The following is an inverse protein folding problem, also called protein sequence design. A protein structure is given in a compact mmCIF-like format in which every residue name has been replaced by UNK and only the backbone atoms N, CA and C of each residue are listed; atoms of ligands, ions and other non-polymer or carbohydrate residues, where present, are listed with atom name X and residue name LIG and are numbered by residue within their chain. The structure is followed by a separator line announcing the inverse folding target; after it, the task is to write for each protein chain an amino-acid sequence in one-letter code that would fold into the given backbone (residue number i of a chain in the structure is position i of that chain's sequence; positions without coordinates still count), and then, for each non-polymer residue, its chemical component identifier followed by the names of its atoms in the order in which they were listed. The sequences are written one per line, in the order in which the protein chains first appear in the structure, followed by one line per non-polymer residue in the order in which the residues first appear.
data_IF_732895883142
#
_entry.id   IF_732895883142
#
_cell.length_a   1.000
_cell.length_b   1.000
_cell.length_c   1.000
_cell.angle_alpha   90.00
_cell.angle_beta   90.00
_cell.angle_gamma   90.00
#
_symmetry.space_group_name_H-M   'P 1'
#
loop_
_entity.id
_entity.type
_entity.pdbx_description
1 polymer ?
#
# COMPACT_ATOMS: atom_id res chain seq x y z
N UNK A 1 -0.64 24.95 -54.79
CA UNK A 1 0.17 23.70 -54.22
C UNK A 1 1.07 23.99 -52.66
N UNK A 2 0.72 23.09 -51.85
CA UNK A 2 0.94 22.99 -50.04
C UNK A 2 2.05 24.51 -50.09
N UNK A 3 1.75 24.96 -48.75
CA UNK A 3 1.52 25.03 -47.36
C UNK A 3 3.20 24.52 -47.18
N UNK A 4 3.51 24.79 -45.67
CA UNK A 4 3.79 25.27 -44.71
C UNK A 4 4.08 24.81 -43.41
N UNK A 5 5.32 24.37 -43.45
CA UNK A 5 5.89 24.01 -42.32
C UNK A 5 6.10 24.98 -40.63
N UNK A 6 5.48 24.26 -40.02
CA UNK A 6 5.93 24.89 -38.52
C UNK A 6 6.10 23.76 -37.39
N UNK A 7 7.59 23.84 -37.41
CA UNK A 7 8.20 22.85 -36.40
C UNK A 7 7.91 23.14 -35.12
N UNK A 8 7.09 21.84 -34.53
CA UNK A 8 6.46 22.54 -32.87
C UNK A 8 8.13 21.77 -31.90
N UNK A 9 8.75 22.65 -31.02
CA UNK A 9 9.64 22.28 -30.09
C UNK A 9 8.93 21.56 -28.64
N UNK A 10 9.46 20.76 -29.22
CA UNK A 10 8.96 19.67 -27.19
C UNK A 10 9.90 20.32 -26.50
N UNK A 11 8.83 20.79 -25.52
CA UNK A 11 9.30 21.12 -23.95
C UNK A 11 9.43 19.70 -23.00
N UNK A 12 10.44 20.12 -22.32
CA UNK A 12 10.32 18.30 -21.18
C UNK A 12 9.20 18.58 -20.04
N UNK A 13 8.30 17.61 -20.41
CA UNK A 13 7.65 17.60 -19.50
C UNK A 13 7.70 17.27 -17.79
N UNK A 14 6.42 18.28 -17.29
CA UNK A 14 6.63 18.19 -15.71
C UNK A 14 7.16 16.82 -14.93
N UNK A 15 8.23 17.31 -13.66
CA UNK A 15 9.15 15.83 -12.97
C UNK A 15 8.05 15.95 -12.24
N UNK A 16 7.47 14.84 -12.06
CA UNK A 16 6.85 13.94 -11.47
C UNK A 16 7.31 14.40 -9.95
N UNK A 17 7.43 15.01 -8.72
CA UNK A 17 7.41 15.18 -7.55
C UNK A 17 7.06 13.75 -6.72
N UNK A 18 8.69 12.97 -6.64
CA UNK A 18 9.01 11.85 -5.59
C UNK A 18 8.14 13.07 -4.28
N UNK A 19 7.31 11.79 -3.38
CA UNK A 19 6.64 12.04 -2.60
C UNK A 19 7.66 12.15 -1.39
N UNK A 20 8.21 13.22 -0.74
CA UNK A 20 9.06 13.39 0.05
C UNK A 20 7.97 13.38 1.44
N UNK A 21 7.65 12.70 1.85
CA UNK A 21 6.82 11.97 3.08
C UNK A 21 8.06 12.07 4.25
N UNK A 22 8.46 12.98 4.84
CA UNK A 22 8.76 13.74 6.03
C UNK A 22 8.30 13.16 7.34
N UNK A 23 8.62 11.76 7.38
CA UNK A 23 8.06 11.09 8.62
C UNK A 23 7.64 12.01 9.70
N UNK A 24 6.71 12.88 10.20
CA UNK A 24 6.51 13.67 11.23
C UNK A 24 6.65 12.80 12.52
N UNK A 25 7.47 13.22 13.36
CA UNK A 25 7.41 12.48 14.72
C UNK A 25 5.89 12.37 15.90
N UNK A 26 4.90 11.81 15.64
CA UNK A 26 3.96 11.85 16.50
C UNK A 26 4.21 11.90 18.02
N UNK A 27 3.78 12.62 19.15
CA UNK A 27 3.94 11.85 20.18
C UNK A 27 3.02 11.23 20.69
N UNK A 28 4.08 10.55 21.25
CA UNK A 28 3.01 9.22 22.18
C UNK A 28 2.21 9.64 23.11
N UNK A 29 1.22 9.10 23.37
CA UNK A 29 -0.04 9.49 23.54
C UNK A 29 -0.34 8.55 24.78
N UNK A 30 -0.62 8.93 26.44
CA UNK A 30 -0.78 7.71 27.19
C UNK A 30 -2.02 7.19 27.20
N UNK A 31 -2.13 6.08 27.14
CA UNK A 31 -3.55 5.38 26.81
C UNK A 31 -4.04 4.75 28.14
N UNK A 32 -5.66 4.51 28.44
CA UNK A 32 -6.10 4.48 29.39
C UNK A 32 -5.50 2.65 29.80
N UNK A 33 -5.99 2.18 30.74
CA UNK A 33 -5.62 0.75 31.63
C UNK A 33 -5.92 -0.14 30.36
N UNK A 34 -7.40 0.02 29.98
CA UNK A 34 -8.25 -1.17 29.32
C UNK A 34 -8.18 -0.64 27.85
N UNK A 35 -7.00 0.38 27.23
CA UNK A 35 -7.38 0.81 25.78
C UNK A 35 -5.95 -0.61 25.10
N UNK A 36 -6.20 -0.85 24.08
CA UNK A 36 -5.22 -1.33 23.24
C UNK A 36 -4.71 -0.76 22.26
N UNK A 37 -3.63 -1.00 22.15
CA UNK A 37 -2.43 -0.22 21.18
C UNK A 37 -2.40 -1.02 20.18
N UNK A 38 -2.04 -0.81 18.49
CA UNK A 38 -1.19 -1.38 17.58
C UNK A 38 -0.32 -0.30 17.45
N UNK A 39 0.84 -1.28 17.21
CA UNK A 39 2.25 -0.94 17.15
C UNK A 39 2.77 -1.08 15.53
N UNK A 40 3.21 -0.39 15.05
CA UNK A 40 3.74 -1.07 13.72
C UNK A 40 5.42 -1.05 13.86
N UNK A 41 5.36 -2.25 13.74
CA UNK A 41 6.64 -3.55 14.17
C UNK A 41 7.83 -2.82 12.80
N UNK A 42 7.48 -3.42 11.59
CA UNK A 42 8.14 -2.92 10.52
C UNK A 42 6.87 -2.38 9.39
N UNK A 43 7.24 -1.19 8.22
CA UNK A 43 7.26 -0.69 7.32
C UNK A 43 7.74 -0.81 5.44
N UNK A 44 7.05 -1.71 5.09
CA UNK A 44 8.11 -1.18 3.61
C UNK A 44 7.00 -0.92 2.69
N UNK A 45 7.56 -0.06 1.45
CA UNK A 45 7.08 0.23 0.37
C UNK A 45 7.71 0.29 -0.80
N UNK A 46 7.57 -0.65 -1.77
CA UNK A 46 8.61 -0.92 -2.61
C UNK A 46 7.35 -0.37 -4.14
N UNK A 47 7.80 0.46 -4.69
CA UNK A 47 7.16 0.90 -6.06
C UNK A 47 8.27 0.46 -7.08
N UNK A 48 7.69 -0.63 -8.30
CA UNK A 48 8.87 -0.88 -9.20
C UNK A 48 8.41 -0.22 -10.87
N UNK A 49 8.18 1.14 -10.66
CA UNK A 49 8.07 2.03 -11.28
C UNK A 49 9.57 2.88 -12.03
N UNK A 50 10.64 1.85 -11.51
CA UNK A 50 11.65 2.14 -12.74
C UNK A 50 11.92 1.66 -14.05
N UNK A 51 11.24 0.67 -14.15
CA UNK A 51 11.33 0.36 -15.55
C UNK A 51 9.93 0.83 -16.15
N UNK A 52 10.16 2.15 -16.47
CA UNK A 52 9.41 2.84 -17.40
C UNK A 52 8.91 2.78 -18.98
N UNK A 53 9.84 1.58 -19.13
CA UNK A 53 9.79 1.58 -20.88
C UNK A 53 9.19 0.15 -20.60
N UNK A 54 8.62 -0.79 -19.38
CA UNK A 54 7.61 -2.02 -19.66
C UNK A 54 6.98 -2.11 -18.74
N UNK A 55 6.26 -1.04 -18.83
CA UNK A 55 4.54 -0.75 -18.47
C UNK A 55 3.94 -1.86 -17.45
N UNK A 56 4.67 -2.11 -16.52
CA UNK A 56 4.31 -2.57 -14.95
C UNK A 56 4.52 -1.81 -14.17
N UNK A 57 3.56 -1.27 -13.50
CA UNK A 57 3.33 -0.23 -12.08
C UNK A 57 3.08 -1.23 -11.31
N UNK A 58 3.85 -1.77 -10.41
CA UNK A 58 3.31 -2.46 -9.36
C UNK A 58 4.50 -1.74 -7.93
N UNK A 59 3.16 -1.82 -7.24
CA UNK A 59 3.44 -1.13 -5.62
C UNK A 59 3.08 -2.20 -4.86
N UNK A 60 3.81 -2.86 -4.23
CA UNK A 60 3.76 -3.49 -2.47
C UNK A 60 4.29 -2.87 -1.60
N UNK A 61 2.94 -2.88 -0.34
CA UNK A 61 3.27 -2.23 0.50
C UNK A 61 2.62 -3.42 1.56
N UNK A 62 3.92 -3.79 2.47
CA UNK A 62 3.94 -4.43 3.64
C UNK A 62 3.77 -3.61 5.59
N UNK A 63 2.56 -3.94 5.85
CA UNK A 63 2.69 -3.81 7.60
C UNK A 63 3.05 -4.81 8.48
N UNK A 64 3.95 -4.74 9.07
CA UNK A 64 3.54 -5.76 10.16
C UNK A 64 3.09 -5.14 11.56
N UNK A 65 2.36 -5.84 12.40
CA UNK A 65 1.85 -4.69 13.23
C UNK A 65 1.46 -5.55 14.56
N UNK A 66 1.68 -5.25 15.48
CA UNK A 66 1.30 -6.04 17.16
C UNK A 66 0.53 -5.36 17.96
N UNK A 67 -0.57 -5.85 18.82
CA UNK A 67 -1.55 -4.95 19.45
C UNK A 67 -0.85 -5.30 20.64
N UNK A 68 0.09 -4.50 20.93
CA UNK A 68 0.69 -4.12 22.20
C UNK A 68 1.89 -5.37 22.59
N UNK A 69 2.30 -5.20 23.83
CA UNK A 69 3.54 -5.75 24.06
C UNK A 69 4.02 -7.53 24.06
N UNK A 70 4.46 -8.10 23.32
CA UNK A 70 4.13 -9.63 23.63
C UNK A 70 3.44 -10.68 22.56
N UNK A 71 2.66 -9.93 21.91
CA UNK A 71 1.59 -10.45 20.88
C UNK A 71 2.34 -10.87 19.51
N UNK A 72 1.77 -12.01 19.35
CA UNK A 72 2.06 -12.25 18.19
C UNK A 72 1.76 -11.53 16.85
N UNK A 73 3.21 -10.55 15.95
CA UNK A 73 2.79 -9.57 15.17
C UNK A 73 1.56 -10.21 13.52
N UNK A 74 0.84 -9.43 13.47
CA UNK A 74 -0.26 -9.45 11.99
C UNK A 74 0.94 -9.20 10.90
N UNK A 75 1.11 -9.77 9.45
CA UNK A 75 1.72 -8.85 8.27
C UNK A 75 0.82 -8.95 7.67
N UNK A 76 0.11 -7.64 7.28
CA UNK A 76 -0.56 -7.18 5.92
C UNK A 76 -0.10 -6.77 4.92
N UNK A 77 -0.21 -7.53 3.61
CA UNK A 77 0.44 -6.79 2.66
C UNK A 77 -0.58 -6.51 1.34
N UNK A 78 -0.10 -5.55 0.87
CA UNK A 78 -1.12 -4.71 -0.01
C UNK A 78 -0.44 -4.78 -1.44
N UNK A 79 -0.75 -5.53 -2.80
CA UNK A 79 -0.09 -5.57 -4.08
C UNK A 79 -1.38 -4.73 -4.89
N UNK A 80 -0.86 -3.79 -5.11
CA UNK A 80 -1.53 -3.07 -6.50
C UNK A 80 -0.49 -3.39 -8.25
N UNK A 81 -1.42 -3.68 -8.80
CA UNK A 81 -0.71 -3.24 -10.13
C UNK A 81 -1.45 -2.88 -11.47
N UNK A 82 -0.48 -2.02 -11.90
CA UNK A 82 -1.35 -0.91 -12.63
C UNK A 82 -0.79 -1.15 -13.90
N UNK A 83 -1.24 -2.31 -14.74
CA UNK A 83 -1.12 -2.61 -16.00
C UNK A 83 -1.36 -0.53 -16.91
N UNK A 84 -0.75 -0.74 -17.92
CA UNK A 84 -0.53 1.00 -18.47
C UNK A 84 -1.71 1.26 -19.34
N UNK A 85 -2.68 0.67 -19.92
CA UNK A 85 -3.98 0.80 -20.07
C UNK A 85 -5.13 -0.06 -19.41
N UNK A 86 -4.79 -0.60 -18.33
CA UNK A 86 -6.06 -1.35 -17.74
C UNK A 86 -6.40 -0.93 -15.98
N UNK A 87 -7.48 -0.54 -15.47
CA UNK A 87 -7.77 -0.25 -14.09
C UNK A 87 -7.30 -0.83 -13.37
N UNK A 88 -6.77 -0.35 -12.06
CA UNK A 88 -5.37 -1.14 -10.89
C UNK A 88 -6.18 -2.44 -10.60
N UNK A 89 -5.48 -3.21 -10.60
CA UNK A 89 -5.83 -4.54 -9.78
C UNK A 89 -4.67 -4.57 -8.46
N UNK A 90 -6.03 -5.12 -7.27
CA UNK A 90 -5.39 -5.25 -6.16
C UNK A 90 -5.27 -6.69 -5.47
N UNK A 91 -4.89 -6.92 -4.63
CA UNK A 91 -4.18 -8.13 -3.70
C UNK A 91 -4.19 -7.89 -2.64
N UNK A 92 -5.14 -8.41 -1.62
CA UNK A 92 -5.03 -8.06 0.07
C UNK A 92 -4.61 -9.59 0.83
N UNK A 93 -3.17 -9.67 1.33
CA UNK A 93 -3.15 -10.92 1.92
C UNK A 93 -2.56 -10.46 3.57
N UNK A 94 -3.46 -11.06 4.57
CA UNK A 94 -3.63 -11.22 5.78
C UNK A 94 -2.69 -12.40 6.55
N UNK A 95 -1.87 -12.24 7.20
CA UNK A 95 -0.46 -13.16 8.08
C UNK A 95 -0.28 -14.28 6.41
N UNK A 96 -0.14 -13.78 5.41
CA UNK A 96 0.20 -14.49 3.91
C UNK A 96 -1.19 -14.94 3.29
N UNK A 97 -2.15 -15.03 4.19
CA UNK A 97 -3.26 -15.66 3.39
C UNK A 97 -3.94 -14.32 2.54
N UNK A 98 -4.53 -14.89 1.42
CA UNK A 98 -5.36 -13.82 0.70
C UNK A 98 -6.78 -13.61 1.05
N UNK A 99 -7.38 -12.25 1.40
CA UNK A 99 -8.14 -11.86 1.87
C UNK A 99 -9.30 -11.17 0.65
N UNK A 100 -8.31 -10.33 -0.32
CA UNK A 100 -8.75 -10.22 -1.73
C UNK A 100 -8.42 -10.35 -2.66
N UNK A 101 -8.49 -10.66 -3.99
CA UNK A 101 -10.55 -10.60 -3.91
C UNK A 101 -10.60 -12.39 -3.36
N UNK A 102 -11.49 -12.14 -2.81
CA UNK A 102 -12.34 -13.06 -2.39
C UNK A 102 -12.64 -14.29 -3.65
N UNK A 103 -12.46 -15.44 -3.41
CA UNK A 103 -12.25 -16.33 -4.76
C UNK A 103 -10.64 -16.69 -5.45
N UNK A 104 -10.96 -17.20 -6.53
CA UNK A 104 -9.57 -18.03 -7.16
C UNK A 104 -8.89 -17.19 -8.09
N UNK A 105 -9.63 -16.12 -8.23
CA UNK A 105 -9.38 -14.71 -8.87
C UNK A 105 -7.44 -14.19 -8.07
N UNK A 106 -6.55 -13.90 -9.00
CA UNK A 106 -5.12 -13.85 -7.93
C UNK A 106 -5.10 -12.38 -7.52
N UNK A 107 -5.92 -11.45 -8.60
CA UNK A 107 -6.22 -9.54 -8.17
C UNK A 107 -7.15 -9.42 -8.85
N UNK A 108 -7.83 -8.26 -8.73
CA UNK A 108 -9.23 -7.94 -8.97
C UNK A 108 -9.36 -6.32 -8.64
N UNK A 109 -10.04 -5.47 -9.51
CA UNK A 109 -10.38 -4.07 -8.96
C UNK A 109 -11.08 -3.77 -7.73
N UNK A 110 -10.65 -2.84 -6.91
CA UNK A 110 -11.11 -2.33 -5.93
C UNK A 110 -12.37 -1.42 -6.38
N UNK A 111 -13.85 -1.61 -6.41
CA UNK A 111 -14.64 -0.84 -6.88
C UNK A 111 -15.06 0.21 -5.66
N UNK A 112 -15.11 -0.57 -4.44
CA UNK A 112 -15.74 0.07 -3.11
C UNK A 112 -14.49 -0.35 -1.79
N UNK A 113 -14.60 0.36 -0.66
CA UNK A 113 -13.84 0.30 -0.16
C UNK A 113 -13.53 -1.20 0.91
N UNK A 114 -12.84 -1.73 1.21
CA UNK A 114 -12.08 -3.18 1.48
C UNK A 114 -12.32 -2.88 2.88
N UNK A 115 -13.27 -3.50 3.68
CA UNK A 115 -13.73 -3.92 5.00
C UNK A 115 -12.84 -5.08 5.30
N UNK A 116 -12.17 -5.13 6.05
CA UNK A 116 -11.78 -6.87 6.69
C UNK A 116 -11.47 -6.50 8.54
N UNK A 117 -13.02 -7.56 8.86
CA UNK A 117 -12.67 -8.13 10.29
C UNK A 117 -12.62 -9.12 10.45
N UNK A 118 -11.29 -9.37 11.81
CA UNK A 118 -11.71 -10.59 12.19
C UNK A 118 -10.80 -11.09 13.92
N UNK A 119 -11.95 -11.63 14.46
CA UNK A 119 -11.69 -11.67 15.93
C UNK A 119 -9.97 -11.90 16.45
N UNK A 120 -9.54 -10.94 16.46
CA UNK A 120 -8.35 -11.03 17.63
C UNK A 120 -8.01 -11.74 18.72
N UNK A 121 -7.55 -12.84 19.06
CA UNK A 121 -7.29 -13.51 20.49
C UNK A 121 -5.60 -13.28 20.74
N UNK A 122 -5.66 -12.33 21.63
CA UNK A 122 -3.79 -12.27 22.46
C UNK A 122 -4.13 -12.37 23.44
N UNK A 123 -2.94 -12.52 24.20
CA UNK A 123 -2.73 -11.84 25.38
C UNK A 123 -1.86 -11.13 25.90
N UNK A 124 -2.53 -9.92 26.48
CA UNK A 124 -1.78 -8.57 26.54
C UNK A 124 -0.64 -8.82 27.65
N UNK A 125 0.54 -8.73 28.16
CA UNK A 125 1.23 -8.91 29.02
C UNK A 125 1.11 -7.38 29.81
N UNK A 126 0.90 -7.36 31.02
CA UNK A 126 1.60 -6.40 31.67
C UNK A 126 0.31 -5.14 31.88
N UNK A 127 -1.14 -5.62 31.30
CA UNK A 127 -2.41 -4.75 32.41
C UNK A 127 -2.57 -5.05 33.24
#
# INVERSE_FOLDING_TARGET
KHAGGRSQRHGPGPAEACCNVTMRRQRTVALGKDAVDFMVLEYSCIDNTVLSTVGKHCKETTWKIAAGNGTAPIDIKLHVDKKVMLSPQVRIDWNGTKIFPRGSAAKDKLREDFTWCTPYSGIIKGL
#
